data_IF_194126371057
#
_entry.id   IF_194126371057
#
_cell.length_a   1.000
_cell.length_b   1.000
_cell.length_c   1.000
_cell.angle_alpha   90.00
_cell.angle_beta   90.00
_cell.angle_gamma   90.00
#
_symmetry.space_group_name_H-M   'P 1'
#
loop_
_entity.id
_entity.type
_entity.pdbx_description
1 polymer ?
#
# COMPACT_ATOMS: atom_id res chain seq x y z
N UNK A 1 -38.83 -42.83 -34.06
CA UNK A 1 -39.04 -41.41 -33.29
C UNK A 1 -39.90 -41.42 -31.91
N UNK A 2 -39.72 -41.97 -31.11
CA UNK A 2 -38.82 -41.38 -29.99
C UNK A 2 -38.67 -40.26 -29.28
N UNK A 3 -38.69 -39.60 -28.13
CA UNK A 3 -38.52 -40.50 -27.55
C UNK A 3 -38.92 -39.81 -25.72
N UNK A 4 -39.47 -40.91 -25.17
CA UNK A 4 -40.19 -40.46 -23.90
C UNK A 4 -39.71 -39.72 -23.10
N UNK A 5 -40.18 -39.43 -21.92
CA UNK A 5 -40.43 -38.00 -20.90
C UNK A 5 -39.11 -38.45 -20.08
N UNK A 6 -38.45 -37.82 -19.46
CA UNK A 6 -37.43 -37.64 -18.59
C UNK A 6 -37.75 -36.75 -17.57
N UNK A 7 -38.05 -37.99 -16.51
CA UNK A 7 -38.71 -37.85 -14.91
C UNK A 7 -37.57 -36.93 -14.29
N UNK A 8 -37.39 -36.07 -13.72
CA UNK A 8 -36.93 -34.76 -12.95
C UNK A 8 -36.43 -35.63 -11.29
N UNK A 9 -34.99 -36.87 -11.58
CA UNK A 9 -34.45 -37.43 -10.66
C UNK A 9 -33.83 -36.35 -9.93
N UNK A 10 -34.44 -35.42 -8.58
CA UNK A 10 -33.90 -34.82 -7.90
C UNK A 10 -32.24 -34.98 -7.08
N UNK A 11 -31.41 -35.19 -7.85
CA UNK A 11 -29.83 -34.89 -7.75
C UNK A 11 -28.93 -34.76 -8.12
N UNK A 12 -29.18 -34.04 -9.38
CA UNK A 12 -28.23 -33.19 -10.27
C UNK A 12 -28.39 -31.99 -9.95
N UNK A 13 -29.65 -31.38 -10.07
CA UNK A 13 -29.89 -29.98 -9.56
C UNK A 13 -29.24 -29.15 -8.79
N UNK A 14 -28.84 -29.48 -7.65
CA UNK A 14 -28.02 -29.20 -6.19
C UNK A 14 -26.35 -28.93 -7.01
N UNK A 15 -26.13 -30.18 -7.73
CA UNK A 15 -24.63 -29.92 -7.83
C UNK A 15 -24.56 -28.55 -8.67
N UNK A 16 -24.95 -28.58 -9.79
CA UNK A 16 -24.93 -27.49 -10.85
C UNK A 16 -25.53 -25.63 -10.23
N UNK A 17 -26.20 -25.76 -9.33
CA UNK A 17 -26.20 -24.07 -8.26
C UNK A 17 -25.45 -24.46 -6.88
N UNK A 18 -24.63 -25.78 -6.63
CA UNK A 18 -23.15 -25.37 -5.70
C UNK A 18 -21.80 -25.04 -6.74
N UNK A 19 -21.73 -25.34 -8.14
CA UNK A 19 -20.96 -25.00 -8.83
C UNK A 19 -20.71 -23.32 -9.06
N UNK A 20 -22.26 -23.02 -9.82
CA UNK A 20 -22.24 -21.83 -9.67
C UNK A 20 -22.35 -20.83 -8.45
N UNK A 21 -22.88 -21.38 -7.28
CA UNK A 21 -22.89 -20.59 -5.91
C UNK A 21 -21.23 -20.50 -5.39
N UNK A 22 -20.58 -21.65 -6.01
CA UNK A 22 -19.07 -21.87 -5.19
C UNK A 22 -18.17 -20.91 -6.45
N UNK A 23 -18.47 -20.61 -7.78
CA UNK A 23 -18.19 -20.11 -8.70
C UNK A 23 -17.85 -18.55 -8.61
N UNK A 24 -19.30 -18.28 -7.93
CA UNK A 24 -19.83 -16.65 -7.37
C UNK A 24 -18.93 -16.15 -6.27
N UNK A 25 -18.80 -17.27 -5.59
CA UNK A 25 -18.16 -17.12 -4.04
C UNK A 25 -16.42 -16.80 -4.25
N UNK A 26 -15.82 -17.92 -5.12
CA UNK A 26 -14.63 -18.10 -6.05
C UNK A 26 -13.90 -16.92 -6.62
N UNK A 27 -15.18 -15.48 -7.26
CA UNK A 27 -14.54 -14.66 -8.00
C UNK A 27 -15.00 -13.30 -7.46
N UNK A 28 -15.58 -13.35 -5.56
CA UNK A 28 -15.25 -12.83 -5.07
C UNK A 28 -13.66 -12.52 -4.02
N UNK A 29 -12.44 -13.02 -5.07
CA UNK A 29 -11.15 -12.50 -4.49
C UNK A 29 -10.71 -11.68 -5.02
N UNK A 30 -10.75 -10.50 -4.38
CA UNK A 30 -9.81 -9.27 -3.63
C UNK A 30 -9.46 -8.69 -5.27
N UNK A 31 -9.81 -7.72 -5.74
CA UNK A 31 -9.80 -6.55 -6.17
C UNK A 31 -9.17 -5.34 -6.06
N UNK A 32 -7.63 -5.99 -5.71
CA UNK A 32 -6.69 -5.08 -5.44
C UNK A 32 -5.44 -5.09 -6.24
N UNK A 33 -5.40 -3.75 -6.99
CA UNK A 33 -4.38 -3.46 -8.21
C UNK A 33 -2.98 -3.56 -6.85
N UNK A 34 -1.83 -3.79 -7.90
CA UNK A 34 -0.43 -3.55 -7.59
C UNK A 34 0.24 -2.81 -8.71
N UNK A 35 0.51 -2.01 -8.36
CA UNK A 35 1.55 -1.12 -9.55
C UNK A 35 2.67 -0.51 -8.87
N UNK A 36 3.91 -1.07 -9.83
CA UNK A 36 5.23 -0.94 -9.77
C UNK A 36 5.79 -0.12 -10.35
N UNK A 37 6.97 0.26 -9.75
CA UNK A 37 7.69 1.84 -10.41
C UNK A 37 8.99 1.54 -9.90
N UNK A 38 10.27 0.88 -10.28
CA UNK A 38 11.14 0.87 -9.44
C UNK A 38 11.08 0.89 -7.96
N UNK A 39 11.55 1.05 -6.84
CA UNK A 39 11.83 1.30 -5.81
C UNK A 39 9.70 1.85 -5.28
N UNK A 40 8.85 1.63 -6.17
CA UNK A 40 7.85 1.88 -5.71
C UNK A 40 7.01 0.85 -5.72
N UNK A 41 6.19 0.46 -4.91
CA UNK A 41 4.98 -0.02 -4.91
C UNK A 41 3.60 0.22 -4.58
N UNK A 42 2.65 0.40 -5.18
CA UNK A 42 1.23 0.93 -4.34
C UNK A 42 -0.04 0.08 -5.10
N UNK A 43 -0.50 0.03 -3.58
CA UNK A 43 -1.74 -0.98 -3.80
C UNK A 43 -2.95 0.00 -3.88
N UNK A 44 -4.11 -0.51 -4.57
CA UNK A 44 -5.14 0.18 -5.04
C UNK A 44 -6.06 -1.01 -4.96
N UNK A 45 -7.32 -0.32 -4.57
CA UNK A 45 -8.60 -1.13 -5.12
C UNK A 45 -9.79 -0.03 -4.91
N UNK A 46 -11.12 -0.33 -4.62
CA UNK A 46 -12.17 0.16 -4.68
C UNK A 46 -12.45 0.40 -3.30
N UNK A 47 -12.79 1.84 -3.03
CA UNK A 47 -12.67 2.05 -1.14
C UNK A 47 -14.11 2.92 -1.82
N UNK A 48 -15.19 2.84 -0.54
CA UNK A 48 -16.11 3.65 -0.64
C UNK A 48 -16.80 3.07 -1.97
N UNK A 49 -17.55 3.83 -1.85
CA UNK A 49 -19.20 4.36 -2.69
C UNK A 49 -19.17 5.41 -4.13
N UNK A 50 -16.89 4.54 -4.34
CA UNK A 50 -16.38 5.78 -5.60
C UNK A 50 -16.47 4.19 -6.58
N UNK A 51 -17.21 4.16 -7.50
CA UNK A 51 -16.90 3.72 -8.49
C UNK A 51 -15.34 3.39 -9.53
N UNK A 52 -14.56 4.05 -8.73
CA UNK A 52 -13.27 4.11 -9.26
C UNK A 52 -12.19 3.94 -8.54
N UNK A 53 -11.10 2.85 -8.52
CA UNK A 53 -10.07 2.67 -8.20
C UNK A 53 -9.10 3.68 -7.60
N UNK A 54 -8.85 3.48 -6.31
CA UNK A 54 -7.94 4.51 -5.65
C UNK A 54 -6.66 3.33 -4.80
N UNK A 55 -5.58 4.46 -4.68
CA UNK A 55 -4.67 3.44 -4.09
C UNK A 55 -4.51 3.92 -3.12
N UNK A 56 -4.11 3.14 -1.70
CA UNK A 56 -4.41 3.79 -0.32
C UNK A 56 -3.17 3.27 0.42
N UNK A 57 -2.50 2.63 -0.31
CA UNK A 57 -1.07 2.07 0.67
C UNK A 57 0.02 2.12 -0.44
N UNK A 58 1.60 3.37 -0.66
CA UNK A 58 2.52 3.34 -0.68
C UNK A 58 3.31 2.93 -0.09
N UNK A 59 4.22 2.17 -0.95
CA UNK A 59 5.46 1.71 0.20
C UNK A 59 6.92 2.06 -0.96
N UNK A 60 7.76 2.46 -0.22
CA UNK A 60 8.94 2.95 -1.34
C UNK A 60 10.09 1.60 -0.52
N UNK A 61 10.90 0.86 -0.83
CA UNK A 61 11.43 0.10 -0.59
C UNK A 61 12.97 0.83 -0.87
N UNK A 62 14.08 1.35 -0.34
CA UNK A 62 15.13 2.03 -0.64
C UNK A 62 16.59 0.83 -0.27
N UNK A 63 16.31 0.33 0.62
CA UNK A 63 17.39 -0.84 0.64
C UNK A 63 18.68 -1.03 -0.49
N UNK A 64 18.09 -1.41 -1.75
CA UNK A 64 18.98 -1.46 -2.69
C UNK A 64 19.16 -0.52 -3.01
N UNK A 65 18.44 0.66 -3.04
CA UNK A 65 18.89 1.72 -3.89
C UNK A 65 20.32 3.13 -3.21
N UNK A 66 20.59 3.40 -3.90
CA UNK A 66 22.24 4.40 -3.52
C UNK A 66 21.24 5.89 -2.76
N UNK A 67 21.85 6.66 -2.11
CA UNK A 67 20.80 7.93 -1.56
C UNK A 67 21.02 8.78 -2.82
N UNK A 68 21.97 8.83 -3.62
CA UNK A 68 21.84 9.64 -4.67
C UNK A 68 20.67 9.48 -5.82
N UNK A 69 20.42 7.80 -5.91
CA UNK A 69 19.46 7.72 -6.35
C UNK A 69 18.16 7.29 -6.29
N UNK A 70 17.90 7.96 -4.63
CA UNK A 70 16.15 8.17 -4.54
C UNK A 70 15.54 9.01 -5.38
N UNK A 71 14.50 8.39 -5.42
CA UNK A 71 13.47 8.78 -6.07
C UNK A 71 13.45 10.20 -5.73
N UNK A 72 12.82 11.01 -6.52
CA UNK A 72 12.88 12.81 -6.67
C UNK A 72 11.21 13.20 -5.81
N UNK A 73 10.92 12.65 -4.49
CA UNK A 73 10.06 12.99 -3.96
C UNK A 73 10.36 13.08 -2.57
N UNK A 74 9.08 14.38 -2.23
CA UNK A 74 9.00 14.66 -0.74
C UNK A 74 7.83 14.51 0.27
N UNK A 75 7.86 14.23 1.54
CA UNK A 75 6.84 13.97 2.32
C UNK A 75 6.60 15.09 2.90
N UNK A 76 5.32 15.91 2.72
CA UNK A 76 5.16 16.96 3.69
C UNK A 76 4.49 16.74 5.03
N UNK A 77 5.23 16.19 6.18
CA UNK A 77 5.58 15.89 7.23
C UNK A 77 4.52 16.82 7.87
N UNK A 78 3.62 16.10 8.80
CA UNK A 78 2.84 17.17 9.99
C UNK A 78 3.99 18.66 10.80
N UNK A 79 3.46 19.87 10.26
CA UNK A 79 4.06 20.43 11.23
C UNK A 79 5.22 20.95 10.52
N UNK A 80 5.45 20.69 9.44
CA UNK A 80 7.18 21.04 8.78
C UNK A 80 6.52 22.00 7.79
N UNK A 81 7.22 23.39 7.93
CA UNK A 81 6.86 24.13 6.61
C UNK A 81 6.97 24.01 5.25
N UNK A 82 7.58 23.02 4.71
CA UNK A 82 8.14 22.21 3.50
C UNK A 82 8.17 21.11 3.67
N UNK A 83 8.00 20.24 2.40
CA UNK A 83 7.83 18.92 2.04
C UNK A 83 9.58 18.97 3.06
N UNK A 84 9.79 17.59 3.40
CA UNK A 84 10.91 17.06 3.12
C UNK A 84 11.55 16.06 2.55
N UNK A 85 12.25 16.31 1.34
CA UNK A 85 12.87 15.26 0.31
C UNK A 85 13.20 14.04 0.69
N UNK A 86 12.98 12.78 0.13
CA UNK A 86 13.68 11.71 0.50
C UNK A 86 14.63 11.62 1.13
N UNK A 87 15.88 12.26 0.08
CA UNK A 87 17.27 12.61 0.44
C UNK A 87 17.88 12.91 1.35
N UNK A 88 16.90 13.83 2.22
CA UNK A 88 17.05 14.83 3.28
C UNK A 88 16.52 14.27 4.56
N UNK A 89 16.13 12.77 4.19
CA UNK A 89 15.56 12.40 5.37
C UNK A 89 16.42 11.39 6.10
N UNK A 90 16.84 11.96 7.41
CA UNK A 90 17.26 11.23 8.76
C UNK A 90 16.44 11.27 9.74
N UNK A 91 17.12 10.24 10.62
CA UNK A 91 16.24 10.05 12.05
C UNK A 91 15.95 11.12 12.98
N UNK A 92 16.82 12.02 12.63
CA UNK A 92 17.05 13.59 13.39
C UNK A 92 16.11 14.31 13.07
N UNK A 93 16.10 13.85 11.09
CA UNK A 93 14.80 14.96 10.39
C UNK A 93 13.45 14.09 10.97
N UNK A 94 13.08 13.10 10.91
CA UNK A 94 11.89 12.14 11.16
C UNK A 94 11.31 12.44 12.67
N UNK A 95 12.30 12.62 13.45
CA UNK A 95 11.15 12.80 14.97
C UNK A 95 11.60 14.13 15.64
N UNK A 96 11.51 15.22 14.59
CA UNK A 96 11.11 16.61 14.83
C UNK A 96 9.49 16.53 14.45
N UNK A 97 8.88 15.44 14.02
CA UNK A 97 7.34 15.61 12.97
C UNK A 97 6.45 14.06 13.81
N UNK A 98 7.47 13.03 13.81
CA UNK A 98 6.42 12.24 13.93
C UNK A 98 7.44 11.20 15.16
N UNK A 99 6.59 10.61 15.84
CA UNK A 99 6.45 9.67 17.21
C UNK A 99 7.66 8.62 16.36
N UNK A 100 8.49 7.98 17.41
CA UNK A 100 8.88 6.91 17.15
C UNK A 100 7.94 5.62 17.33
N UNK A 101 8.30 4.76 16.37
CA UNK A 101 7.47 3.34 16.44
C UNK A 101 7.90 2.51 17.12
N UNK A 102 6.74 2.46 18.27
CA UNK A 102 6.95 0.65 19.37
C UNK A 102 6.45 -0.57 18.48
N UNK A 103 7.50 -1.35 18.77
CA UNK A 103 6.82 -2.90 18.30
C UNK A 103 5.87 -3.60 19.20
N UNK A 104 4.45 -4.35 18.76
CA UNK A 104 3.75 -4.31 19.12
C UNK A 104 4.42 -5.38 20.52
N UNK A 105 3.48 -5.47 21.37
CA UNK A 105 4.06 -6.35 22.26
C UNK A 105 3.97 -8.00 22.27
N UNK A 106 3.02 -8.40 21.03
CA UNK A 106 3.12 -9.55 20.29
C UNK A 106 3.63 -9.86 19.22
N UNK A 107 4.67 -9.32 19.06
CA UNK A 107 5.73 -9.37 17.97
C UNK A 107 6.80 -10.28 18.62
N UNK A 108 7.42 -11.18 17.57
CA UNK A 108 8.49 -12.00 17.81
C UNK A 108 9.85 -10.93 18.67
N UNK A 109 10.84 -11.53 19.31
CA UNK A 109 11.53 -10.78 20.17
C UNK A 109 12.70 -10.77 19.06
N UNK A 110 12.97 -11.11 18.27
CA UNK A 110 13.87 -11.06 17.29
C UNK A 110 13.31 -9.76 16.48
N UNK A 111 12.08 -9.54 16.40
CA UNK A 111 11.65 -8.59 15.53
C UNK A 111 11.73 -7.22 16.24
N UNK A 112 11.44 -7.29 17.52
CA UNK A 112 11.41 -6.28 18.06
C UNK A 112 12.86 -5.54 18.18
N UNK A 113 14.02 -6.75 18.72
CA UNK A 113 15.30 -6.34 18.68
C UNK A 113 15.60 -5.78 17.50
N UNK A 114 15.13 -6.00 16.34
CA UNK A 114 15.22 -5.35 15.11
C UNK A 114 15.33 -4.14 15.17
N UNK A 115 13.53 -3.59 15.60
CA UNK A 115 13.13 -2.31 15.28
C UNK A 115 13.85 -1.66 16.53
N UNK A 116 14.58 -1.92 17.79
CA UNK A 116 14.96 -1.18 18.78
C UNK A 116 16.46 -1.04 18.26
N UNK A 117 17.09 -1.97 17.65
CA UNK A 117 18.76 -1.26 16.70
C UNK A 117 18.25 -0.38 15.79
N UNK A 118 17.18 -0.18 14.78
CA UNK A 118 16.96 0.36 13.69
C UNK A 118 15.99 1.63 14.17
N UNK A 119 16.16 2.60 13.77
CA UNK A 119 14.95 3.35 14.43
C UNK A 119 13.82 3.85 13.25
N UNK A 120 12.78 3.41 13.33
CA UNK A 120 11.66 4.10 12.68
C UNK A 120 10.53 5.38 13.85
N UNK A 121 10.18 5.33 12.24
CA UNK A 121 8.49 6.63 13.09
C UNK A 121 7.47 6.42 12.15
N UNK A 122 6.50 6.52 13.24
CA UNK A 122 5.12 6.28 12.60
C UNK A 122 4.00 7.35 13.31
N UNK A 123 3.40 8.05 12.10
CA UNK A 123 2.01 8.65 12.76
C UNK A 123 1.65 9.71 11.29
N UNK A 124 0.19 9.68 11.23
CA UNK A 124 -0.70 10.90 10.57
C UNK A 124 -0.61 9.75 9.36
N UNK A 125 -0.39 8.45 8.98
CA UNK A 125 -0.24 7.60 8.16
C UNK A 125 0.81 7.72 7.44
N UNK A 126 1.90 8.02 7.87
CA UNK A 126 3.31 7.50 7.66
C UNK A 126 3.97 6.62 8.47
N UNK A 127 4.76 5.81 8.02
CA UNK A 127 5.59 4.80 8.41
C UNK A 127 7.12 5.24 7.54
N UNK A 128 8.16 5.32 8.43
CA UNK A 128 9.05 5.54 7.96
C UNK A 128 10.81 5.01 8.67
N UNK A 129 11.06 3.56 7.88
CA UNK A 129 12.09 3.10 8.59
C UNK A 129 13.38 3.38 7.95
N UNK A 130 14.35 3.46 8.77
CA UNK A 130 15.62 3.25 8.76
C UNK A 130 16.73 2.10 9.19
N UNK A 131 17.90 2.35 8.47
CA UNK A 131 19.10 0.84 8.57
C UNK A 131 20.15 1.67 8.90
N UNK A 132 21.07 0.58 8.83
CA UNK A 132 22.35 0.94 9.10
C UNK A 132 23.42 2.12 8.44
N UNK A 133 22.28 2.27 7.14
CA UNK A 133 23.37 2.78 6.34
C UNK A 133 21.91 4.24 5.63
N UNK A 134 21.40 4.38 6.04
CA UNK A 134 20.66 5.27 5.68
C UNK A 134 18.79 5.09 6.00
N UNK A 135 18.07 5.41 4.88
CA UNK A 135 16.25 5.50 4.43
C UNK A 135 16.59 4.04 4.02
N UNK A 136 15.86 3.08 4.82
CA UNK A 136 15.14 2.07 4.04
C UNK A 136 14.02 1.94 3.44
N UNK A 137 13.14 2.36 4.40
CA UNK A 137 11.59 2.26 3.89
C UNK A 137 10.81 3.45 4.20
N UNK A 138 9.62 3.61 2.89
CA UNK A 138 8.72 5.01 3.25
C UNK A 138 7.48 4.14 2.96
N UNK A 139 6.66 4.10 4.25
CA UNK A 139 4.94 3.55 3.73
C UNK A 139 4.26 5.06 3.63
N UNK A 140 3.30 5.36 3.00
CA UNK A 140 1.68 6.00 3.13
C UNK A 140 0.71 4.93 2.88
N UNK A 141 -0.14 5.18 4.13
CA UNK A 141 -1.53 4.58 4.39
C UNK A 141 -2.62 5.21 4.98
N UNK A 142 -3.30 5.52 3.89
CA UNK A 142 -4.79 6.02 4.48
C UNK A 142 -5.96 5.07 5.26
N UNK A 143 -5.62 3.91 5.07
CA UNK A 143 -6.34 2.84 5.51
C UNK A 143 -5.94 1.45 6.40
N UNK A 144 -5.20 2.35 7.32
CA UNK A 144 -4.06 1.72 7.84
C UNK A 144 -4.58 1.80 9.77
N UNK A 145 -4.24 0.64 10.75
CA UNK A 145 -4.80 1.12 12.09
C UNK A 145 -5.98 1.49 12.60
N UNK A 146 -6.78 1.19 12.02
CA UNK A 146 -8.32 0.59 11.71
C UNK A 146 -9.03 2.71 11.77
N UNK A 147 -8.18 3.63 11.38
CA UNK A 147 -8.36 5.01 11.16
C UNK A 147 -7.93 5.50 9.81
N UNK A 148 -8.69 6.46 9.74
CA UNK A 148 -8.85 7.19 8.36
C UNK A 148 -7.89 8.49 8.51
N UNK A 149 -6.86 7.95 7.61
CA UNK A 149 -5.68 8.99 7.57
C UNK A 149 -5.45 9.55 6.24
N UNK A 150 -5.00 10.39 5.79
CA UNK A 150 -4.93 11.02 4.67
C UNK A 150 -3.56 11.50 4.61
N UNK A 151 -2.15 10.52 4.14
CA UNK A 151 -0.65 11.24 4.07
C UNK A 151 -0.46 11.94 2.56
N UNK A 152 -0.17 12.85 2.55
CA UNK A 152 0.40 13.33 1.34
C UNK A 152 2.00 12.93 0.42
N UNK A 153 2.03 13.22 -0.46
CA UNK A 153 3.21 12.69 -1.02
C UNK A 153 3.41 13.94 -2.22
N UNK A 154 4.64 14.45 -2.66
CA UNK A 154 5.16 15.41 -3.30
C UNK A 154 5.87 15.17 -4.30
N UNK A 155 6.23 15.86 -5.61
CA UNK A 155 7.81 15.77 -5.85
C UNK A 155 8.36 16.56 -5.21
N UNK A 156 9.91 16.24 -5.63
CA UNK A 156 10.83 16.98 -4.42
C UNK A 156 11.23 18.21 -3.97
N UNK A 157 10.14 18.78 -5.87
CA UNK A 157 10.59 20.90 -5.46
C UNK A 157 9.18 21.06 -4.87
N UNK A 158 8.42 20.16 -4.43
CA UNK A 158 7.13 20.59 -3.41
C UNK A 158 6.10 21.13 -4.56
N UNK A 159 6.43 21.04 -6.09
CA UNK A 159 5.73 21.84 -6.81
C UNK A 159 4.35 20.90 -7.20
N UNK A 160 3.82 19.48 -6.89
CA UNK A 160 2.68 18.67 -6.95
C UNK A 160 2.59 17.92 -5.96
N UNK A 161 1.70 17.75 -5.10
CA UNK A 161 1.31 17.11 -4.00
C UNK A 161 -0.12 16.45 -4.16
N UNK A 162 -0.24 15.37 -3.61
CA UNK A 162 -1.29 14.37 -3.71
C UNK A 162 -1.82 13.93 -2.49
N UNK A 163 -3.01 13.97 -2.00
CA UNK A 163 -3.10 13.51 -0.59
C UNK A 163 -3.67 11.80 -1.02
N UNK A 164 -3.36 11.44 -0.02
CA UNK A 164 -3.86 9.97 -0.24
C UNK A 164 -5.55 9.88 0.16
N UNK A 165 -6.12 8.90 -0.49
CA UNK A 165 -5.90 7.66 -1.37
C UNK A 165 -6.05 8.54 -2.95
N UNK A 166 -4.88 7.77 -3.31
CA UNK A 166 -4.77 8.15 -4.85
C UNK A 166 -5.17 7.95 -6.20
N UNK A 167 -5.82 8.76 -7.23
CA UNK A 167 -5.65 8.14 -8.96
C UNK A 167 -5.13 7.41 -9.03
N UNK A 168 -5.01 6.24 -10.39
CA UNK A 168 -3.70 6.18 -11.17
C UNK A 168 -3.16 7.29 -11.93
N UNK A 169 -3.56 8.05 -12.70
CA UNK A 169 -2.73 9.55 -13.02
C UNK A 169 -2.39 10.62 -12.00
N UNK A 170 -2.89 10.36 -10.62
CA UNK A 170 -2.11 11.52 -9.80
C UNK A 170 -0.84 10.55 -9.06
N UNK A 171 -0.89 9.14 -9.30
CA UNK A 171 0.66 8.33 -8.58
C UNK A 171 1.41 8.73 -10.03
N UNK A 172 0.96 8.32 -11.35
CA UNK A 172 1.50 8.21 -12.35
C UNK A 172 2.30 10.06 -12.38
N UNK A 173 2.01 10.94 -12.39
CA UNK A 173 2.25 12.24 -12.03
C UNK A 173 3.33 12.69 -11.07
N UNK A 174 3.34 11.82 -9.70
CA UNK A 174 4.54 11.78 -8.72
C UNK A 174 5.39 10.55 -9.20
N UNK A 175 5.35 9.47 -9.64
CA UNK A 175 6.19 8.44 -9.99
C UNK A 175 6.66 7.63 -11.42
N UNK A 176 6.02 8.42 -12.34
CA UNK A 176 5.93 7.61 -13.88
C UNK A 176 5.23 7.01 -14.12
N UNK A 177 4.98 6.27 -15.32
CA UNK A 177 3.93 5.30 -15.42
C UNK A 177 4.75 4.02 -14.60
N UNK A 178 4.00 2.61 -14.72
CA UNK A 178 4.56 1.83 -13.79
C UNK A 178 5.20 0.66 -14.77
N UNK A 179 6.31 0.27 -14.47
CA UNK A 179 6.88 -1.12 -15.02
C UNK A 179 5.99 -2.00 -14.78
N UNK A 180 5.45 -2.12 -13.93
CA UNK A 180 4.20 -3.25 -14.12
C UNK A 180 3.09 -3.02 -13.48
N UNK A 181 1.80 -3.66 -13.43
CA UNK A 181 0.43 -3.39 -13.11
C UNK A 181 -0.29 -4.55 -13.41
N UNK A 182 -0.72 -4.99 -12.05
CA UNK A 182 -1.71 -6.51 -12.08
C UNK A 182 -2.62 -6.47 -11.04
N UNK A 183 -3.54 -7.53 -10.63
CA UNK A 183 -4.54 -7.77 -9.88
C UNK A 183 -4.19 -8.54 -8.86
N UNK A 184 -3.92 -8.41 -7.57
CA UNK A 184 -3.35 -9.76 -6.50
C UNK A 184 -4.62 -10.00 -5.43
N UNK A 185 -4.81 -11.38 -5.36
CA UNK A 185 -5.88 -11.86 -4.68
C UNK A 185 -5.26 -11.78 -2.89
N UNK A 186 -4.60 -10.88 -2.37
CA UNK A 186 -4.39 -10.98 -1.37
C UNK A 186 -2.90 -9.99 -0.65
N UNK A 187 -3.33 -8.86 -0.41
CA UNK A 187 -1.97 -8.51 0.51
C UNK A 187 -1.42 -8.69 1.82
N UNK A 188 -0.41 -9.44 2.14
CA UNK A 188 -0.42 -10.05 3.61
C UNK A 188 0.31 -8.80 4.25
N UNK A 189 0.10 -8.36 4.95
CA UNK A 189 0.87 -7.17 5.62
C UNK A 189 2.00 -8.07 6.94
#
# INVERSE_FOLDING_TARGET
MDCQGITVTGRRMGRLLTVMLCATLLSACANTTRFEAGPITAFGGEIEATDAERFYLLRIDTREVAADDLPALALPLPGAERPVALEALTPVEAARYLPRFEPPPQWPETWKARARAYPSFEGDGYFIGFGEIGLESVSLCSHCAGQRQSPSLCTADGRVCHRFPLTRDQLVALVGPPGREYKVIEVRY
#
